data_IF_734551238415
#
_entry.id   IF_734551238415
#
_cell.length_a   1.000
_cell.length_b   1.000
_cell.length_c   1.000
_cell.angle_alpha   90.00
_cell.angle_beta   90.00
_cell.angle_gamma   90.00
#
_symmetry.space_group_name_H-M   'P 1'
#
loop_
_entity.id
_entity.type
_entity.pdbx_description
1 polymer ?
#
# COMPACT_ATOMS: atom_id res chain seq x y z
N UNK A 1 41.16 -12.81 -8.43
CA UNK A 1 39.47 -12.42 -9.61
C UNK A 1 38.51 -12.11 -8.19
N UNK A 2 38.83 -10.98 -8.31
CA UNK A 2 37.29 -10.33 -7.15
C UNK A 2 36.27 -9.68 -8.11
N UNK A 3 35.50 -10.30 -7.43
CA UNK A 3 33.90 -9.97 -8.29
C UNK A 3 33.85 -8.77 -7.14
N UNK A 4 32.72 -8.31 -8.11
CA UNK A 4 32.68 -6.48 -7.33
C UNK A 4 31.37 -6.48 -6.21
N UNK A 5 31.97 -5.77 -5.09
CA UNK A 5 29.93 -5.78 -4.32
C UNK A 5 28.65 -5.86 -5.14
N UNK A 6 27.68 -6.36 -5.21
CA UNK A 6 26.38 -6.57 -6.03
C UNK A 6 26.08 -5.09 -5.48
N UNK A 7 26.01 -3.98 -6.53
CA UNK A 7 25.15 -3.04 -6.49
C UNK A 7 23.65 -3.26 -5.80
N UNK A 8 22.95 -2.68 -5.29
CA UNK A 8 22.00 -3.50 -4.55
C UNK A 8 20.75 -1.87 -5.06
N UNK A 9 21.72 -0.96 -5.87
CA UNK A 9 20.74 -0.09 -7.09
C UNK A 9 19.69 -0.52 -8.52
N UNK A 10 19.49 -1.57 -8.41
CA UNK A 10 19.34 -2.07 -10.16
C UNK A 10 17.90 -3.00 -9.87
N UNK A 11 17.11 -2.70 -8.81
CA UNK A 11 15.94 -3.47 -8.78
C UNK A 11 14.56 -2.72 -8.07
N UNK A 12 15.12 -1.40 -8.25
CA UNK A 12 13.85 -0.66 -8.56
C UNK A 12 12.96 0.21 -8.98
N UNK A 13 13.84 -0.40 -10.56
CA UNK A 13 13.13 0.42 -11.90
C UNK A 13 12.98 -0.82 -12.30
N UNK A 14 11.93 -1.48 -12.45
CA UNK A 14 11.11 -1.85 -13.79
C UNK A 14 10.10 -3.01 -13.03
N UNK A 15 8.99 -2.31 -12.90
CA UNK A 15 7.66 -2.37 -13.06
C UNK A 15 6.48 -1.90 -12.97
N UNK A 16 6.86 -0.50 -13.69
CA UNK A 16 5.59 -0.12 -14.32
C UNK A 16 4.92 -0.61 -15.44
N UNK A 17 3.51 -0.97 -14.83
CA UNK A 17 2.76 -1.82 -16.05
C UNK A 17 2.40 -0.53 -16.63
N UNK A 18 2.29 -0.59 -17.99
CA UNK A 18 2.21 0.42 -19.03
C UNK A 18 0.38 -0.04 -18.77
N UNK A 19 -0.71 -0.04 -17.68
CA UNK A 19 -1.64 0.22 -17.98
C UNK A 19 -2.27 1.24 -18.17
N UNK A 20 -3.13 1.36 -19.97
CA UNK A 20 -4.18 1.77 -20.72
C UNK A 20 -4.69 3.04 -19.70
N UNK A 21 -4.40 4.16 -19.91
CA UNK A 21 -4.96 5.75 -19.53
C UNK A 21 -6.06 5.47 -18.70
N UNK A 22 -6.72 5.52 -17.38
CA UNK A 22 -8.23 4.64 -17.19
C UNK A 22 -8.91 5.77 -17.23
N UNK A 23 -10.26 5.48 -17.36
CA UNK A 23 -11.38 7.16 -17.71
C UNK A 23 -11.31 7.42 -16.38
N UNK A 24 -10.98 6.88 -15.21
CA UNK A 24 -10.36 7.65 -13.75
C UNK A 24 -9.85 9.01 -14.03
N UNK A 25 -8.98 8.92 -14.90
CA UNK A 25 -7.96 9.85 -14.74
C UNK A 25 -8.19 11.41 -15.05
N UNK A 26 -9.32 11.09 -16.48
CA UNK A 26 -9.87 12.06 -17.07
C UNK A 26 -11.01 12.40 -16.13
N UNK A 27 -11.56 11.54 -15.40
CA UNK A 27 -12.44 11.97 -14.27
C UNK A 27 -11.46 13.04 -13.64
N UNK A 28 -11.05 12.52 -12.55
CA UNK A 28 -9.58 13.65 -11.89
C UNK A 28 -9.05 14.61 -12.01
N UNK A 29 -8.88 14.46 -13.45
CA UNK A 29 -8.15 15.91 -14.12
C UNK A 29 -9.88 16.97 -14.11
N UNK A 30 -10.92 16.56 -13.96
CA UNK A 30 -12.19 17.80 -13.41
C UNK A 30 -12.06 17.74 -12.74
N UNK A 31 -12.10 16.91 -11.86
CA UNK A 31 -12.32 17.64 -10.24
C UNK A 31 -11.24 18.09 -9.14
N UNK A 32 -9.92 17.70 -9.47
CA UNK A 32 -8.42 17.69 -8.64
C UNK A 32 -7.81 19.28 -9.17
N UNK A 33 -8.01 20.08 -8.67
CA UNK A 33 -6.98 21.46 -8.62
C UNK A 33 -5.93 21.38 -9.79
N UNK A 34 -5.55 22.34 -10.42
CA UNK A 34 -4.12 22.27 -11.59
C UNK A 34 -2.48 21.71 -10.73
N UNK A 35 -2.93 22.99 -9.52
CA UNK A 35 -1.81 22.43 -8.74
C UNK A 35 -1.42 21.10 -8.23
N UNK A 36 -2.36 19.98 -8.07
CA UNK A 36 -2.17 18.72 -7.42
C UNK A 36 -2.41 17.26 -9.09
N UNK A 37 -2.07 18.39 -9.80
CA UNK A 37 -2.13 17.13 -11.27
C UNK A 37 -1.19 16.10 -11.45
N UNK A 38 -0.07 16.85 -10.71
CA UNK A 38 1.13 15.87 -10.57
C UNK A 38 1.18 14.78 -9.46
N UNK A 39 0.19 14.62 -8.40
CA UNK A 39 0.10 13.46 -7.73
C UNK A 39 -1.52 12.57 -7.78
N UNK A 40 -2.20 13.13 -9.24
CA UNK A 40 -2.86 12.16 -10.06
C UNK A 40 -2.82 10.65 -9.71
N UNK A 41 -1.65 10.21 -9.59
CA UNK A 41 -1.25 8.94 -8.93
C UNK A 41 -1.38 8.33 -8.08
N UNK A 42 -1.54 9.11 -6.89
CA UNK A 42 -1.75 8.73 -5.33
C UNK A 42 -3.56 9.25 -5.01
N UNK A 43 -4.37 9.11 -5.72
CA UNK A 43 -5.66 9.69 -5.96
C UNK A 43 -6.57 8.51 -7.00
N UNK A 44 -5.46 7.17 -8.09
CA UNK A 44 -6.06 6.50 -8.16
C UNK A 44 -6.73 5.50 -7.56
N UNK A 45 -7.87 5.22 -6.97
CA UNK A 45 -8.60 3.91 -6.37
C UNK A 45 -8.00 2.69 -6.49
N UNK A 46 -7.75 1.95 -7.63
CA UNK A 46 -7.62 1.00 -7.84
C UNK A 46 -5.92 0.80 -7.26
N UNK A 47 -5.37 1.69 -7.36
CA UNK A 47 -3.48 1.60 -6.84
C UNK A 47 -3.75 1.96 -5.22
N UNK A 48 -4.77 3.02 -5.27
CA UNK A 48 -4.77 2.81 -3.20
C UNK A 48 -5.37 1.48 -2.34
N UNK A 49 -6.19 0.86 -3.56
CA UNK A 49 -6.67 -0.60 -3.22
C UNK A 49 -5.93 -1.64 -2.83
N UNK A 50 -4.61 -1.40 -3.47
CA UNK A 50 -3.44 -2.18 -3.63
C UNK A 50 -2.05 -1.48 -2.27
N UNK A 51 -1.71 -2.33 -1.08
CA UNK A 51 -0.77 -2.09 -0.37
C UNK A 51 0.43 -2.18 -1.60
N UNK A 52 1.32 -1.02 -0.92
CA UNK A 52 2.57 -0.80 -1.35
C UNK A 52 3.51 -2.29 -1.12
N UNK A 53 4.78 -2.09 -2.14
CA UNK A 53 5.61 -3.41 -1.95
C UNK A 53 6.15 -2.90 0.01
N UNK A 54 7.00 -4.18 0.30
CA UNK A 54 7.35 -3.80 1.46
C UNK A 54 8.76 -2.59 1.27
N UNK A 55 8.55 -2.14 2.18
CA UNK A 55 9.69 -1.24 2.32
C UNK A 55 11.28 -1.27 3.41
N UNK A 56 12.30 -0.55 3.65
CA UNK A 56 12.92 -0.92 4.67
C UNK A 56 12.18 0.17 5.41
N UNK A 57 11.88 0.94 5.45
CA UNK A 57 10.87 1.57 6.55
C UNK A 57 9.97 1.17 7.38
N UNK A 58 9.29 -0.18 6.76
CA UNK A 58 7.93 -0.81 7.75
C UNK A 58 8.64 -1.18 8.91
N UNK A 59 7.42 -0.50 9.74
CA UNK A 59 7.32 -0.78 10.89
C UNK A 59 7.59 -2.34 11.75
N UNK A 60 9.00 -2.78 11.53
CA UNK A 60 9.86 -4.09 12.48
C UNK A 60 9.31 -4.31 14.03
N UNK A 61 8.55 -5.25 13.92
CA UNK A 61 8.27 -5.87 15.60
C UNK A 61 8.81 -6.79 15.59
N UNK A 62 9.97 -6.57 16.44
CA UNK A 62 11.04 -7.59 16.89
C UNK A 62 10.31 -8.49 18.35
N UNK A 63 10.32 -9.69 18.05
CA UNK A 63 9.44 -10.52 19.09
C UNK A 63 9.99 -11.07 19.99
N UNK A 64 10.32 -10.36 21.31
CA UNK A 64 10.42 -11.24 22.65
C UNK A 64 10.10 -12.21 23.19
N UNK A 65 10.17 -13.80 23.77
CA UNK A 65 10.03 -14.19 24.59
C UNK A 65 9.06 -15.67 23.95
N UNK A 66 8.22 -16.07 24.86
CA UNK A 66 7.28 -16.96 24.17
C UNK A 66 6.31 -16.64 23.27
N UNK A 67 5.87 -17.48 22.23
CA UNK A 67 4.66 -17.67 21.46
C UNK A 67 3.07 -17.12 22.26
N UNK A 68 2.98 -15.92 21.70
CA UNK A 68 1.73 -15.43 22.53
C UNK A 68 0.33 -16.10 22.87
N UNK A 69 -0.53 -16.06 24.12
CA UNK A 69 -1.34 -17.08 24.11
C UNK A 69 -2.42 -16.76 22.70
N UNK A 70 -3.26 -17.18 22.00
CA UNK A 70 -4.23 -17.32 21.25
C UNK A 70 -4.87 -16.73 21.96
N UNK A 71 -5.64 -15.57 22.49
CA UNK A 71 -7.07 -14.89 22.80
C UNK A 71 -8.32 -15.49 22.12
N UNK A 72 -9.30 -15.22 22.91
CA UNK A 72 -10.48 -15.86 22.44
C UNK A 72 -10.77 -14.06 22.17
N UNK A 73 -11.62 -14.19 20.94
CA UNK A 73 -12.56 -12.80 20.14
C UNK A 73 -13.58 -12.45 21.03
N UNK A 74 -14.38 -11.72 21.76
CA UNK A 74 -15.01 -11.51 22.46
C UNK A 74 -16.20 -10.90 21.51
N UNK A 75 -17.53 -11.03 21.96
CA UNK A 75 -18.84 -11.09 21.25
C UNK A 75 -18.98 -10.13 20.70
N UNK A 76 -19.21 -9.11 19.88
CA UNK A 76 -19.68 -7.77 19.74
C UNK A 76 -21.36 -7.52 19.99
N UNK A 77 -21.78 -6.51 20.42
CA UNK A 77 -23.04 -6.59 20.18
C UNK A 77 -23.51 -5.84 18.72
N UNK A 78 -24.65 -6.52 18.42
CA UNK A 78 -25.37 -6.21 17.06
C UNK A 78 -25.26 -5.01 16.77
N UNK A 79 -24.88 -3.88 17.55
CA UNK A 79 -24.55 -2.39 17.00
C UNK A 79 -23.17 -2.29 16.97
N UNK A 80 -22.35 -2.57 17.64
CA UNK A 80 -21.01 -2.75 17.13
C UNK A 80 -20.49 -3.71 15.95
N UNK A 81 -21.22 -4.57 16.13
CA UNK A 81 -21.00 -5.01 14.73
C UNK A 81 -21.45 -4.81 13.56
N UNK A 82 -22.30 -4.05 13.27
CA UNK A 82 -22.77 -3.40 12.09
C UNK A 82 -21.76 -2.11 12.19
N UNK A 83 -21.54 -1.05 12.89
CA UNK A 83 -20.55 -0.57 12.42
C UNK A 83 -18.88 -0.78 11.72
N UNK A 84 -18.47 -2.15 12.22
CA UNK A 84 -17.42 -2.61 11.73
C UNK A 84 -17.31 -3.34 9.95
N UNK A 85 -18.80 -3.76 10.39
CA UNK A 85 -19.13 -4.71 8.93
C UNK A 85 -20.18 -3.91 7.72
N UNK A 86 -20.65 -2.42 7.69
CA UNK A 86 -21.09 -1.11 6.99
C UNK A 86 -20.28 -0.57 6.24
#
# INVERSE_FOLDING_TARGET
MDLPPLSFHASLEEQWHEEEEPEEIKALLKVVSPAYHQYLDVLFKVKAEKLPPHCTCDHHIELEGSLSPVGVIYFLSNHESEKLWA
#
